data_IF_234664478322
#
_entry.id   IF_234664478322
#
_cell.length_a   1.000
_cell.length_b   1.000
_cell.length_c   1.000
_cell.angle_alpha   90.00
_cell.angle_beta   90.00
_cell.angle_gamma   90.00
#
_symmetry.space_group_name_H-M   'P 1'
#
loop_
_entity.id
_entity.type
_entity.pdbx_description
1 polymer ?
#
# COMPACT_ATOMS: atom_id res chain seq x y z
N UNK A 1 12.85 5.29 2.26
CA UNK A 1 11.43 6.42 2.27
C UNK A 1 10.75 6.76 3.06
N UNK A 2 10.48 7.36 3.82
CA UNK A 2 9.65 7.88 5.06
C UNK A 2 8.11 8.36 4.51
N UNK A 3 7.26 7.95 5.45
CA UNK A 3 6.22 8.37 4.99
C UNK A 3 5.69 9.43 6.02
N UNK A 4 4.85 10.45 6.13
CA UNK A 4 4.89 11.64 7.02
C UNK A 4 3.84 12.12 6.97
N UNK A 5 2.71 12.05 6.09
CA UNK A 5 1.44 12.73 5.80
C UNK A 5 0.31 11.75 5.19
N UNK A 6 -0.71 11.87 5.30
CA UNK A 6 -1.61 11.00 4.83
C UNK A 6 -3.04 12.30 4.65
N UNK A 7 -3.58 12.43 3.14
CA UNK A 7 -4.88 12.73 3.07
C UNK A 7 -6.03 11.62 2.33
N UNK A 8 -6.89 12.12 1.79
CA UNK A 8 -8.24 10.87 1.55
C UNK A 8 -7.52 10.37 0.23
N UNK A 9 -6.39 10.73 -1.04
CA UNK A 9 -6.03 10.22 -1.98
C UNK A 9 -4.83 10.05 -2.03
N UNK A 10 -3.67 10.83 -0.78
CA UNK A 10 -2.63 10.94 -1.33
C UNK A 10 -1.88 11.11 -0.21
N UNK A 11 -0.44 10.35 -0.44
CA UNK A 11 0.82 10.21 1.08
C UNK A 11 1.97 10.73 0.24
N UNK A 12 2.44 11.55 1.19
CA UNK A 12 3.70 12.47 1.55
C UNK A 12 4.36 11.59 1.87
N UNK A 13 5.89 11.41 1.02
CA UNK A 13 6.73 10.57 1.46
C UNK A 13 8.37 11.75 1.39
N UNK A 14 8.71 11.25 2.25
CA UNK A 14 10.25 12.30 2.64
C UNK A 14 11.41 11.04 2.12
N UNK A 15 12.29 11.49 1.05
CA UNK A 15 12.97 10.79 0.38
C UNK A 15 14.82 11.15 1.02
N UNK A 16 15.82 10.49 1.27
CA UNK A 16 17.11 11.09 1.54
C UNK A 16 17.45 11.78 0.00
N UNK A 17 17.44 10.84 -1.31
CA UNK A 17 17.60 11.19 -2.50
C UNK A 17 16.30 11.53 -3.23
N UNK A 18 16.57 12.13 -4.52
CA UNK A 18 15.65 11.93 -5.60
C UNK A 18 15.23 10.43 -6.32
N UNK A 19 16.81 9.97 -6.09
CA UNK A 19 16.78 8.63 -7.00
C UNK A 19 16.07 7.85 -6.25
N UNK A 20 15.87 8.09 -4.94
CA UNK A 20 15.23 6.67 -3.96
C UNK A 20 14.07 6.39 -4.34
N UNK A 21 12.98 7.29 -5.31
CA UNK A 21 11.87 6.80 -5.87
C UNK A 21 11.48 7.69 -6.95
N UNK A 22 11.38 7.07 -8.61
CA UNK A 22 10.68 7.72 -9.28
C UNK A 22 9.12 7.76 -9.88
N UNK A 23 8.99 8.93 -10.24
CA UNK A 23 7.43 9.38 -11.00
C UNK A 23 7.09 7.42 -11.84
N UNK A 24 6.12 6.71 -11.17
CA UNK A 24 5.64 5.29 -11.75
C UNK A 24 6.10 4.19 -10.95
N UNK A 25 7.22 4.54 -9.79
CA UNK A 25 7.26 3.58 -9.19
C UNK A 25 6.16 3.13 -7.67
N UNK A 26 6.51 1.79 -8.00
CA UNK A 26 5.39 0.84 -6.89
C UNK A 26 6.46 1.10 -5.50
N UNK A 27 5.69 1.97 -4.53
CA UNK A 27 5.74 1.78 -3.16
C UNK A 27 5.36 0.84 -2.15
N UNK A 28 5.52 -0.33 -1.84
CA UNK A 28 4.87 -1.10 -0.72
C UNK A 28 5.06 -0.51 0.61
N UNK A 29 3.43 -0.13 1.19
CA UNK A 29 3.76 0.54 2.70
C UNK A 29 3.20 -0.69 3.76
N UNK A 30 4.04 -0.26 4.63
CA UNK A 30 4.02 -1.85 6.00
C UNK A 30 2.98 -0.83 6.24
N UNK A 31 1.33 -1.53 7.44
CA UNK A 31 0.69 -0.80 7.76
C UNK A 31 1.23 -1.33 9.80
N UNK A 32 0.96 -0.49 10.86
CA UNK A 32 1.14 -0.28 11.93
C UNK A 32 -0.17 -1.44 12.46
N UNK A 33 -1.49 -1.53 12.18
CA UNK A 33 -2.43 -1.94 12.21
C UNK A 33 -3.16 -2.25 10.88
N UNK A 34 -2.64 -3.43 10.76
CA UNK A 34 -2.99 -4.39 9.47
C UNK A 34 -4.51 -4.70 9.33
N UNK A 35 -5.04 -5.09 10.33
CA UNK A 35 -6.90 -5.34 10.67
C UNK A 35 -7.32 -4.05 10.21
N UNK A 36 -7.14 -2.95 10.06
CA UNK A 36 -7.95 -1.84 9.45
C UNK A 36 -7.80 -1.81 8.13
N UNK A 37 -7.38 -2.36 7.29
CA UNK A 37 -7.19 -2.55 5.85
C UNK A 37 -8.91 -3.20 5.84
N UNK A 38 -9.37 -4.22 6.28
CA UNK A 38 -10.18 -5.29 5.92
C UNK A 38 -11.66 -4.25 6.17
N UNK A 39 -11.92 -3.53 6.83
CA UNK A 39 -13.05 -2.65 6.73
C UNK A 39 -12.73 -1.46 5.68
N UNK A 40 -11.47 -1.61 4.97
CA UNK A 40 -11.46 -0.05 3.48
C UNK A 40 -11.41 -0.89 2.49
N UNK A 41 -11.29 -2.02 2.35
CA UNK A 41 -11.32 -2.75 0.50
C UNK A 41 -12.24 -3.99 0.82
N UNK A 42 -13.29 -3.91 -0.16
CA UNK A 42 -14.08 -4.86 -0.22
C UNK A 42 -13.85 -6.18 -0.73
N UNK A 43 -12.70 -5.91 -1.56
CA UNK A 43 -11.97 -7.26 -1.98
C UNK A 43 -10.59 -6.67 -2.36
N UNK A 44 -9.64 -7.76 -1.76
CA UNK A 44 -8.40 -7.57 -0.81
C UNK A 44 -7.27 -8.85 -1.90
N UNK A 45 -6.32 -8.71 -2.79
CA UNK A 45 -5.55 -9.28 -3.47
C UNK A 45 -4.85 -10.31 -3.15
N UNK A 46 -4.70 -11.73 -2.90
CA UNK A 46 -3.82 -12.28 -2.15
C UNK A 46 -2.44 -12.85 -3.57
N UNK A 47 -1.26 -12.72 -3.61
CA UNK A 47 -0.37 -11.98 -4.25
C UNK A 47 0.68 -12.99 -4.26
N UNK A 48 1.50 -13.99 -5.09
CA UNK A 48 2.79 -14.09 -4.84
C UNK A 48 4.00 -12.70 -4.70
N UNK A 49 5.08 -13.75 -4.21
CA UNK A 49 6.21 -13.14 -4.13
C UNK A 49 6.61 -11.98 -5.49
N UNK A 50 6.25 -12.40 -6.40
CA UNK A 50 6.49 -11.33 -7.87
C UNK A 50 5.31 -10.45 -7.89
N UNK A 51 4.56 -10.68 -7.10
CA UNK A 51 3.13 -9.56 -7.21
C UNK A 51 2.35 -10.13 -7.93
N UNK A 52 1.96 -11.65 -8.31
CA UNK A 52 1.13 -12.28 -9.59
C UNK A 52 0.00 -12.32 -7.95
N UNK A 53 -1.17 -11.81 -8.57
CA UNK A 53 -2.79 -11.77 -8.43
C UNK A 53 -2.73 -13.62 -8.21
N UNK A 54 -3.45 -13.74 -7.36
CA UNK A 54 -3.98 -15.69 -7.49
C UNK A 54 -5.10 -15.38 -6.76
N UNK A 55 -5.40 -15.13 -6.39
CA UNK A 55 -6.60 -14.77 -5.46
C UNK A 55 -7.15 -13.60 -4.44
N UNK A 56 -8.34 -13.86 -4.12
CA UNK A 56 -9.23 -12.46 -3.36
C UNK A 56 -9.83 -12.99 -2.18
N UNK A 57 -9.51 -12.23 -0.97
CA UNK A 57 -10.04 -12.18 -0.15
C UNK A 57 -11.28 -11.33 0.26
N UNK A 58 -12.74 -11.47 -0.11
CA UNK A 58 -13.87 -10.89 0.13
C UNK A 58 -14.30 -10.30 1.63
N UNK A 59 -14.73 -9.37 1.95
CA UNK A 59 -14.53 -8.79 3.14
C UNK A 59 -16.17 -8.39 3.01
N UNK A 60 -16.64 -8.24 4.39
CA UNK A 60 -18.12 -8.18 4.73
C UNK A 60 -18.17 -6.82 5.89
N UNK A 61 -18.22 -5.68 5.71
CA UNK A 61 -18.16 -4.88 6.76
C UNK A 61 -19.17 -3.65 5.96
#
# INVERSE_FOLDING_TARGET
>A
VRLVKLSDQHAWLETDSAEDVQVGDWVALGMSHPCTIFEKWPLIPVVRADGTVTDYVRTFF
#
